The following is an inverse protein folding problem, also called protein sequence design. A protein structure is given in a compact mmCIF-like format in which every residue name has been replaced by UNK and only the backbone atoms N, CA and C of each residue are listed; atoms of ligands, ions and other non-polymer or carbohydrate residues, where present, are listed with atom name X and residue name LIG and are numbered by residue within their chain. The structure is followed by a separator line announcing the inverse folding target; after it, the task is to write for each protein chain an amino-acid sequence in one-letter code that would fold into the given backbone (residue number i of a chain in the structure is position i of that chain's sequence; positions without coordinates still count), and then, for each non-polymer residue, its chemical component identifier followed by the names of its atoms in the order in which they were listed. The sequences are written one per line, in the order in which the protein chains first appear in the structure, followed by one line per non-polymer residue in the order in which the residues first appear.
data_IF_566380229882
#
_entry.id   IF_566380229882
#
_cell.length_a   1.000
_cell.length_b   1.000
_cell.length_c   1.000
_cell.angle_alpha   90.00
_cell.angle_beta   90.00
_cell.angle_gamma   90.00
#
_symmetry.space_group_name_H-M   'P 1'
#
loop_
_entity.id
_entity.type
_entity.pdbx_description
1 polymer ?
#
# COMPACT_ATOMS: atom_id res chain seq x y z
N UNK A 1 7.84 30.27 30.64
CA UNK A 1 6.38 29.20 30.45
C UNK A 1 5.51 29.96 31.09
N UNK A 2 4.46 29.35 29.58
CA UNK A 2 3.08 29.82 29.82
C UNK A 2 2.28 29.21 30.50
N UNK A 3 1.74 30.02 31.44
CA UNK A 3 1.03 29.16 32.59
C UNK A 3 -0.42 27.98 31.67
N UNK A 4 -0.40 26.62 32.88
CA UNK A 4 -0.98 25.77 32.70
C UNK A 4 -2.80 26.86 32.49
N UNK A 5 -3.53 26.01 31.65
CA UNK A 5 -5.05 26.16 31.63
C UNK A 5 -5.39 25.78 32.60
N UNK A 6 -6.82 26.24 33.18
CA UNK A 6 -7.18 25.79 34.85
C UNK A 6 -7.96 24.35 34.45
N UNK A 7 -9.16 24.38 32.85
CA UNK A 7 -9.10 22.89 32.73
C UNK A 7 -9.10 22.64 30.81
N UNK A 8 -9.66 21.45 30.92
CA UNK A 8 -9.61 21.34 29.60
C UNK A 8 -10.47 21.93 29.10
N UNK A 9 -11.61 22.15 29.13
CA UNK A 9 -12.45 23.42 28.69
C UNK A 9 -11.73 24.61 28.15
N UNK A 10 -11.65 25.28 29.44
CA UNK A 10 -10.25 26.39 29.08
C UNK A 10 -9.20 26.39 27.28
N UNK A 11 -8.82 25.36 27.70
CA UNK A 11 -7.76 24.91 27.08
C UNK A 11 -8.31 24.89 25.47
N UNK A 12 -9.79 24.18 25.15
CA UNK A 12 -10.14 23.97 23.83
C UNK A 12 -10.53 24.97 23.36
N UNK A 13 -11.39 26.28 24.42
CA UNK A 13 -12.01 27.70 24.21
C UNK A 13 -10.60 28.31 23.57
N UNK A 14 -9.29 28.08 23.86
CA UNK A 14 -8.44 28.75 23.68
C UNK A 14 -7.83 28.91 22.34
N UNK A 15 -7.72 27.15 22.37
CA UNK A 15 -7.68 26.13 20.60
C UNK A 15 -8.60 27.14 19.68
N UNK A 16 -9.94 27.38 20.65
CA UNK A 16 -11.35 27.51 19.46
C UNK A 16 -10.49 29.18 18.85
N UNK A 17 -10.01 29.75 19.92
CA UNK A 17 -9.73 31.62 19.74
C UNK A 17 -8.76 31.46 18.20
N UNK A 18 -7.67 30.62 18.48
CA UNK A 18 -6.93 30.40 18.01
C UNK A 18 -6.49 30.34 16.73
N UNK A 19 -7.87 29.02 16.36
CA UNK A 19 -8.10 28.44 14.91
C UNK A 19 -9.29 29.19 14.38
N UNK A 20 -10.11 30.26 15.28
CA UNK A 20 -11.00 31.30 14.66
C UNK A 20 -10.88 32.06 13.05
N UNK A 21 -9.60 32.28 13.13
CA UNK A 21 -9.13 33.03 11.58
C UNK A 21 -9.39 31.81 10.70
N UNK A 22 -9.19 30.39 10.50
CA UNK A 22 -8.91 30.22 9.84
C UNK A 22 -10.22 29.01 9.30
N UNK A 23 -10.88 28.72 10.82
CA UNK A 23 -12.09 27.79 10.84
C UNK A 23 -13.16 28.33 11.57
N UNK A 24 -13.59 29.22 10.86
CA UNK A 24 -14.94 29.86 11.41
C UNK A 24 -16.26 28.99 11.68
N UNK A 25 -17.07 28.66 12.66
CA UNK A 25 -18.27 28.47 12.82
C UNK A 25 -18.39 26.97 13.49
N UNK A 26 -17.16 26.42 14.26
CA UNK A 26 -17.14 24.62 14.65
C UNK A 26 -18.76 24.90 15.61
N UNK A 27 -19.18 23.60 15.49
CA UNK A 27 -20.42 22.94 16.08
C UNK A 27 -19.43 22.31 17.36
N UNK A 28 -20.09 22.69 18.45
CA UNK A 28 -19.33 22.16 20.04
C UNK A 28 -19.96 20.58 20.38
N UNK A 29 -19.27 19.52 20.89
CA UNK A 29 -20.20 18.88 21.36
C UNK A 29 -20.67 17.66 20.43
N UNK A 30 -21.06 17.65 19.22
CA UNK A 30 -21.43 17.08 18.17
C UNK A 30 -21.70 15.21 18.62
N UNK A 31 -22.75 14.78 18.79
CA UNK A 31 -23.14 13.62 19.07
C UNK A 31 -23.68 12.98 17.70
N UNK A 32 -23.10 11.83 18.24
CA UNK A 32 -23.08 10.71 17.40
C UNK A 32 -23.67 9.84 17.41
N UNK A 33 -25.00 9.15 16.98
CA UNK A 33 -25.54 8.33 17.77
C UNK A 33 -25.77 7.15 16.58
N UNK A 34 -25.19 6.18 16.40
CA UNK A 34 -24.93 4.52 15.52
C UNK A 34 -26.69 4.37 15.98
N UNK A 35 -27.32 3.52 14.82
CA UNK A 35 -28.24 2.64 15.33
C UNK A 35 -28.34 2.05 16.46
N UNK A 36 -29.62 1.89 17.49
CA UNK A 36 -29.97 1.01 18.36
C UNK A 36 -28.81 0.37 18.92
N UNK A 37 -28.42 0.15 19.87
CA UNK A 37 -27.19 -0.87 20.85
C UNK A 37 -26.05 -0.25 20.88
N UNK A 38 -25.55 0.70 19.96
CA UNK A 38 -24.14 1.19 19.94
C UNK A 38 -24.11 2.30 21.07
N UNK A 39 -22.89 2.18 21.89
CA UNK A 39 -22.60 3.74 22.79
C UNK A 39 -22.40 4.80 21.52
N UNK A 40 -22.93 5.69 21.77
CA UNK A 40 -23.22 7.04 21.38
C UNK A 40 -22.13 7.69 21.13
N UNK A 41 -20.60 8.35 20.31
CA UNK A 41 -19.78 8.86 20.35
C UNK A 41 -20.10 10.72 20.37
N UNK A 42 -19.11 11.24 21.14
CA UNK A 42 -19.62 12.49 21.05
C UNK A 42 -18.09 13.13 20.76
N UNK A 43 -18.28 13.95 19.28
CA UNK A 43 -16.86 14.54 18.34
C UNK A 43 -17.11 16.07 19.61
N UNK A 44 -15.52 16.62 19.85
CA UNK A 44 -15.19 18.01 21.01
C UNK A 44 -16.01 18.72 19.49
N UNK A 45 -15.26 19.14 18.35
CA UNK A 45 -15.62 19.87 17.46
C UNK A 45 -15.94 19.69 15.95
N UNK A 46 -16.86 19.81 15.15
CA UNK A 46 -16.82 19.23 13.73
C UNK A 46 -17.89 20.92 12.98
N UNK A 47 -16.47 20.60 12.08
CA UNK A 47 -16.58 21.93 10.61
C UNK A 47 -17.32 21.28 9.64
N UNK A 48 -18.17 21.19 9.26
CA UNK A 48 -19.56 20.85 8.00
C UNK A 48 -19.07 19.34 8.59
N UNK A 49 -18.88 18.53 7.50
CA UNK A 49 -18.73 16.95 6.92
C UNK A 49 -17.27 17.25 6.43
N UNK A 50 -16.62 18.11 6.95
CA UNK A 50 -15.35 18.25 6.32
C UNK A 50 -13.74 17.76 7.49
N UNK A 51 -13.96 18.06 8.40
CA UNK A 51 -13.18 18.19 9.50
C UNK A 51 -14.05 18.18 10.90
N UNK A 52 -13.11 17.06 11.40
CA UNK A 52 -13.32 16.98 12.90
C UNK A 52 -12.25 17.48 13.92
N UNK A 53 -12.61 17.50 15.10
CA UNK A 53 -11.27 18.00 16.01
C UNK A 53 -12.28 17.09 17.26
N UNK A 54 -10.82 16.32 17.91
CA UNK A 54 -10.79 15.86 19.23
C UNK A 54 -10.09 16.40 20.14
N UNK A 55 -9.73 16.85 21.35
CA UNK A 55 -9.26 17.27 22.45
C UNK A 55 -8.71 16.71 23.06
N UNK A 56 -7.52 16.31 24.06
CA UNK A 56 -7.24 15.71 25.20
C UNK A 56 -5.91 16.61 25.91
N UNK A 57 -6.48 16.89 26.79
CA UNK A 57 -5.34 17.14 28.08
C UNK A 57 -4.04 16.63 27.65
N UNK A 58 -3.84 15.23 28.09
CA UNK A 58 -2.47 14.61 27.87
C UNK A 58 -2.52 12.94 28.19
N UNK A 59 -2.57 11.74 28.06
CA UNK A 59 -2.82 10.81 28.05
C UNK A 59 -2.47 10.47 29.77
N UNK A 60 -3.30 9.98 29.82
CA UNK A 60 -3.44 9.45 31.76
C UNK A 60 -3.78 8.18 31.50
N UNK A 61 -3.60 7.21 32.36
CA UNK A 61 -3.93 5.76 33.00
C UNK A 61 -5.49 5.69 32.14
N UNK A 62 -5.99 6.47 32.45
CA UNK A 62 -7.72 6.24 32.29
C UNK A 62 -8.35 7.13 31.20
N UNK A 63 -7.65 7.75 30.24
CA UNK A 63 -7.94 8.28 29.08
C UNK A 63 -7.48 7.74 27.49
N UNK A 64 -8.73 7.53 26.65
CA UNK A 64 -8.11 6.64 25.31
C UNK A 64 -7.27 7.37 24.75
N UNK A 65 -6.47 6.98 24.25
CA UNK A 65 -5.57 7.54 22.87
C UNK A 65 -6.15 8.24 22.48
N UNK A 66 -5.69 9.49 21.72
CA UNK A 66 -6.48 10.40 21.37
C UNK A 66 -6.82 10.11 19.90
N UNK A 67 -6.26 9.25 19.46
CA UNK A 67 -5.75 8.73 18.20
C UNK A 67 -7.21 7.63 17.74
N UNK A 68 -7.21 7.13 18.36
CA UNK A 68 -8.04 5.68 18.81
C UNK A 68 -9.80 6.21 19.05
N UNK A 69 -9.69 7.20 19.49
CA UNK A 69 -10.83 8.18 19.74
C UNK A 69 -11.38 8.79 18.82
N UNK A 70 -10.66 9.44 18.10
CA UNK A 70 -10.45 10.46 17.28
C UNK A 70 -10.82 9.43 15.67
N UNK A 71 -10.20 8.12 15.60
CA UNK A 71 -10.84 7.32 14.66
C UNK A 71 -12.14 6.36 15.04
N UNK A 72 -12.64 6.35 16.26
CA UNK A 72 -13.81 5.94 16.54
C UNK A 72 -14.62 6.74 16.14
N UNK A 73 -14.61 7.84 16.74
CA UNK A 73 -15.44 9.47 16.51
C UNK A 73 -16.08 9.54 14.61
N UNK A 74 -14.68 9.12 13.96
CA UNK A 74 -14.41 8.84 12.01
C UNK A 74 -15.93 7.94 11.80
N UNK A 75 -15.50 6.94 12.73
CA UNK A 75 -16.31 5.22 12.06
C UNK A 75 -17.55 5.22 12.44
N UNK A 76 -17.67 6.42 14.08
CA UNK A 76 -19.54 6.46 14.30
C UNK A 76 -19.99 7.07 13.25
N UNK A 77 -19.51 8.38 12.80
CA UNK A 77 -19.98 9.17 11.96
C UNK A 77 -20.27 8.94 10.67
N UNK A 78 -19.43 8.09 10.05
CA UNK A 78 -19.80 7.59 8.85
C UNK A 78 -20.46 6.40 8.90
N UNK A 79 -21.05 5.46 9.89
CA UNK A 79 -22.08 4.66 10.24
C UNK A 79 -23.28 4.93 10.59
N UNK A 80 -23.59 6.39 11.16
CA UNK A 80 -24.78 7.47 11.07
C UNK A 80 -25.26 7.94 10.04
N UNK A 81 -24.01 8.59 9.37
CA UNK A 81 -24.13 9.13 7.72
C UNK A 81 -24.86 8.09 6.98
N UNK A 82 -24.37 6.62 7.19
CA UNK A 82 -25.12 5.85 6.07
C UNK A 82 -26.03 5.32 6.74
N UNK A 83 -26.32 5.01 7.89
CA UNK A 83 -27.73 4.72 8.52
C UNK A 83 -28.71 5.30 8.04
N UNK A 84 -28.62 7.21 7.97
CA UNK A 84 -29.33 8.24 8.01
C UNK A 84 -29.71 8.32 6.37
N UNK A 85 -28.61 7.19 5.29
CA UNK A 85 -28.58 7.64 4.12
C UNK A 85 -28.28 9.18 4.02
N UNK A 86 -27.70 9.90 4.68
CA UNK A 86 -27.73 11.50 4.85
C UNK A 86 -26.21 11.78 3.77
N UNK A 87 -26.64 12.63 3.15
CA UNK A 87 -25.11 13.01 1.87
C UNK A 87 -24.99 11.49 0.96
N UNK A 88 -25.59 11.19 0.25
CA UNK A 88 -24.96 10.08 -0.69
C UNK A 88 -24.03 9.96 -1.44
N UNK A 89 -23.58 11.29 -2.22
CA UNK A 89 -22.36 11.64 -3.02
C UNK A 89 -21.45 11.76 -2.14
N UNK A 90 -21.30 12.23 -0.69
CA UNK A 90 -19.93 12.08 0.24
C UNK A 90 -19.95 10.98 0.66
N UNK A 91 -20.79 10.26 0.90
CA UNK A 91 -20.54 8.52 0.87
C UNK A 91 -20.11 7.83 -0.18
N UNK A 92 -20.44 8.54 -1.15
CA UNK A 92 -19.57 7.35 -2.69
C UNK A 92 -18.14 7.89 -2.81
N UNK A 93 -18.40 9.49 -2.26
CA UNK A 93 -16.78 9.91 -2.76
C UNK A 93 -15.93 9.35 -1.35
N UNK A 94 -16.39 8.13 -0.64
CA UNK A 94 -15.75 7.77 0.30
C UNK A 94 -15.59 8.39 1.55
N UNK A 95 -16.47 9.14 2.11
CA UNK A 95 -16.52 10.80 3.12
C UNK A 95 -15.52 10.81 3.49
N UNK A 96 -14.02 11.73 2.77
CA UNK A 96 -13.17 12.17 3.35
C UNK A 96 -12.80 13.42 3.95
N UNK A 97 -12.53 13.14 5.14
CA UNK A 97 -12.58 13.94 6.29
C UNK A 97 -10.67 14.77 6.91
N UNK A 98 -10.77 15.58 7.40
CA UNK A 98 -9.63 16.05 7.99
C UNK A 98 -9.77 15.64 9.72
N UNK A 99 -8.99 14.82 10.49
CA UNK A 99 -9.26 14.64 11.91
C UNK A 99 -8.12 15.61 12.17
N UNK A 100 -8.38 16.59 13.06
CA UNK A 100 -7.37 17.01 14.05
C UNK A 100 -7.24 16.74 15.10
N UNK A 101 -6.80 16.05 15.64
CA UNK A 101 -6.23 15.38 17.14
C UNK A 101 -5.25 16.60 18.19
N UNK A 102 -5.44 17.34 18.96
CA UNK A 102 -4.84 18.22 20.10
C UNK A 102 -4.68 16.90 21.49
N UNK A 103 -3.37 16.25 21.22
CA UNK A 103 -2.92 15.77 22.64
C UNK A 103 -1.92 17.07 23.59
N UNK A 104 -1.72 17.48 24.43
CA UNK A 104 -1.28 18.18 24.98
C UNK A 104 -0.55 19.47 24.24
N UNK A 105 1.07 19.65 24.38
CA UNK A 105 1.54 20.85 23.07
C UNK A 105 1.39 20.19 21.60
N UNK A 106 1.00 18.79 21.51
CA UNK A 106 0.53 18.21 19.84
C UNK A 106 0.04 18.56 19.31
N UNK A 107 -0.08 18.70 18.02
CA UNK A 107 -1.50 18.53 16.71
C UNK A 107 -0.87 17.48 15.82
N UNK A 108 -1.82 16.35 15.65
CA UNK A 108 -1.62 15.41 15.16
C UNK A 108 -3.00 15.74 13.85
N UNK A 109 -3.03 15.95 12.47
CA UNK A 109 -3.43 16.02 11.24
C UNK A 109 -3.70 14.30 10.76
N UNK A 110 -4.86 13.77 11.07
CA UNK A 110 -4.77 12.36 10.49
C UNK A 110 -6.09 13.11 8.42
N UNK A 111 -6.20 11.81 7.73
CA UNK A 111 -7.09 11.74 7.12
C UNK A 111 -8.43 10.65 7.12
N UNK A 112 -9.17 10.71 7.53
CA UNK A 112 -10.48 10.17 7.27
C UNK A 112 -10.77 9.55 6.38
N UNK A 113 -11.18 7.99 5.78
CA UNK A 113 -11.51 7.57 4.69
C UNK A 113 -12.52 6.50 4.79
N UNK A 114 -13.38 6.55 3.91
CA UNK A 114 -14.44 5.35 3.80
C UNK A 114 -14.47 4.26 2.46
N UNK A 115 -14.10 3.32 2.98
CA UNK A 115 -13.55 2.39 1.43
C UNK A 115 -14.56 1.95 0.82
N UNK A 116 -15.79 1.84 1.32
CA UNK A 116 -16.77 1.26 0.74
C UNK A 116 -17.52 -0.10 1.64
N UNK A 117 -16.33 -0.27 2.85
CA UNK A 117 -16.44 -1.38 3.66
C UNK A 117 -15.93 -1.10 5.04
N UNK A 118 -15.47 -0.59 5.27
CA UNK A 118 -14.51 -0.07 6.50
C UNK A 118 -13.94 1.22 7.00
N UNK A 119 -14.67 2.40 7.03
CA UNK A 119 -13.79 3.28 8.00
C UNK A 119 -12.20 3.17 8.31
N UNK A 120 -11.52 4.21 7.23
CA UNK A 120 -9.73 4.34 7.86
C UNK A 120 -9.19 5.67 7.91
N UNK A 121 -8.89 5.48 9.14
CA UNK A 121 -8.01 6.50 9.49
C UNK A 121 -5.99 6.47 9.78
N UNK A 122 -5.81 7.37 9.02
CA UNK A 122 -4.42 7.35 8.79
C UNK A 122 -3.52 8.75 9.10
N UNK A 123 -2.31 8.67 10.06
CA UNK A 123 -1.74 10.11 10.11
C UNK A 123 -1.28 10.73 8.69
N UNK A 124 -0.99 11.91 8.50
CA UNK A 124 -1.03 12.37 7.03
C UNK A 124 0.53 13.14 7.37
N UNK A 125 0.77 13.28 8.44
CA UNK A 125 2.03 14.04 8.80
C UNK A 125 2.49 13.85 10.26
N UNK A 126 3.80 13.92 10.33
CA UNK A 126 4.43 13.86 11.92
C UNK A 126 3.79 14.98 12.70
N UNK A 127 3.48 14.87 13.96
CA UNK A 127 2.72 15.27 14.82
C UNK A 127 3.44 16.47 14.97
N UNK A 128 2.91 17.68 15.06
CA UNK A 128 3.56 19.10 15.37
C UNK A 128 3.70 19.89 16.88
N UNK A 129 4.63 20.21 17.38
CA UNK A 129 4.71 20.53 18.27
C UNK A 129 4.33 21.99 18.63
N UNK A 130 3.90 22.44 19.27
CA UNK A 130 2.94 23.79 19.36
C UNK A 130 3.51 24.53 19.77
N UNK A 131 4.81 24.29 21.18
CA UNK A 131 5.51 24.86 21.94
C UNK A 131 5.98 26.53 21.03
N UNK A 132 6.18 27.53 21.80
CA UNK A 132 7.44 28.04 21.30
C UNK A 132 8.65 28.18 21.23
N UNK A 133 9.41 27.85 19.59
CA UNK A 133 10.65 28.00 19.65
C UNK A 133 10.96 29.56 19.41
N UNK A 134 12.57 29.10 20.03
CA UNK A 134 12.67 30.45 19.49
C UNK A 134 13.59 30.92 18.52
N UNK A 135 13.42 29.82 17.25
CA UNK A 135 14.04 30.25 16.08
C UNK A 135 12.91 30.84 15.73
N UNK A 136 11.72 30.87 15.94
CA UNK A 136 10.49 30.46 14.99
C UNK A 136 9.96 29.40 14.09
N UNK A 137 10.61 28.19 14.01
CA UNK A 137 10.72 27.04 12.95
C UNK A 137 9.16 26.67 13.44
N UNK A 138 8.74 26.41 14.33
CA UNK A 138 7.76 25.63 15.53
C UNK A 138 6.67 26.08 14.73
N UNK A 139 6.27 27.26 14.93
CA UNK A 139 5.42 28.07 14.57
C UNK A 139 5.33 28.33 13.12
N UNK A 140 6.32 28.70 12.33
CA UNK A 140 6.04 28.24 10.89
C UNK A 140 5.55 26.95 10.30
N UNK A 141 6.22 25.74 11.09
CA UNK A 141 5.83 24.73 10.71
C UNK A 141 4.26 24.45 11.08
N UNK A 142 4.12 24.83 12.75
CA UNK A 142 2.49 25.03 12.55
C UNK A 142 1.78 25.39 11.50
N UNK A 143 1.99 27.42 11.11
CA UNK A 143 1.42 28.30 10.68
C UNK A 143 1.05 27.92 8.82
N UNK A 144 2.20 26.43 8.29
CA UNK A 144 2.47 26.20 6.85
C UNK A 144 1.02 24.69 7.46
N UNK A 145 1.15 23.76 8.45
CA UNK A 145 0.23 23.12 8.38
C UNK A 145 -0.95 23.66 8.15
N UNK A 146 -1.46 24.72 9.38
CA UNK A 146 -2.63 24.82 9.14
C UNK A 146 -3.05 25.62 8.25
N UNK A 147 -2.43 26.57 7.63
CA UNK A 147 -2.98 27.03 6.35
C UNK A 147 -2.80 25.93 5.22
N UNK A 148 -2.32 25.26 5.09
CA UNK A 148 -2.32 24.21 3.91
C UNK A 148 -3.94 23.35 4.17
N UNK A 149 -3.84 22.89 5.54
CA UNK A 149 -5.24 22.55 6.17
C UNK A 149 -6.48 23.12 5.60
N UNK A 150 -6.38 24.68 5.65
CA UNK A 150 -7.35 25.33 5.30
C UNK A 150 -7.64 25.25 4.24
N UNK A 151 -6.54 25.50 3.19
CA UNK A 151 -7.01 25.91 1.58
C UNK A 151 -7.78 24.16 1.36
N UNK A 152 -7.03 23.26 1.46
CA UNK A 152 -7.47 21.72 1.06
C UNK A 152 -8.72 21.44 1.63
N UNK A 153 -9.95 22.19 2.74
CA UNK A 153 -10.85 21.84 3.09
C UNK A 153 -11.86 22.32 2.13
N UNK A 154 -11.26 23.45 0.96
CA UNK A 154 -12.43 23.18 -0.29
C UNK A 154 -12.37 22.08 -1.58
N UNK A 155 -10.88 20.94 -1.15
CA UNK A 155 -11.04 20.07 -2.17
C UNK A 155 -11.56 19.01 -2.15
N UNK A 156 -12.18 19.05 -0.42
CA UNK A 156 -12.78 17.71 -0.18
C UNK A 156 -14.86 18.75 -0.64
N UNK A 157 -14.21 19.91 -0.59
CA UNK A 157 -16.12 20.70 -0.93
C UNK A 157 -16.44 19.67 -2.55
N UNK A 158 -15.61 20.32 -2.84
CA UNK A 158 -15.21 19.59 -4.06
C UNK A 158 -15.75 18.46 -4.68
N UNK A 159 -14.46 17.40 -4.45
CA UNK A 159 -14.94 16.04 -4.40
C UNK A 159 -16.32 15.62 -4.25
N UNK A 160 -17.08 16.31 -2.55
CA UNK A 160 -18.38 16.06 -2.47
C UNK A 160 -19.50 16.49 -3.43
N UNK A 161 -19.19 17.62 -4.09
CA UNK A 161 -20.12 18.28 -5.03
C UNK A 161 -20.30 18.33 -6.54
N UNK A 162 -19.07 17.69 -7.26
CA UNK A 162 -19.03 16.93 -8.20
C UNK A 162 -20.04 15.84 -8.34
N UNK A 163 -20.15 15.52 -9.59
CA UNK A 163 -20.88 14.36 -9.77
C UNK A 163 -19.88 13.17 -9.96
N UNK A 164 -19.44 12.34 -8.78
CA UNK A 164 -18.34 11.43 -8.71
C UNK A 164 -18.54 10.44 -10.26
N UNK A 165 -17.78 9.87 -10.18
CA UNK A 165 -17.93 8.68 -11.46
C UNK A 165 -19.07 7.82 -10.48
N UNK A 166 -19.85 6.75 -11.10
CA UNK A 166 -20.94 6.77 -10.59
C UNK A 166 -21.10 5.79 -8.94
N UNK A 167 -21.83 5.62 -8.41
CA UNK A 167 -21.62 5.53 -6.67
C UNK A 167 -21.28 4.06 -6.26
N UNK A 168 -20.95 3.53 -7.04
CA UNK A 168 -20.12 1.58 -7.05
C UNK A 168 -19.35 1.59 -7.66
N UNK A 169 -18.17 2.33 -8.35
CA UNK A 169 -17.00 1.64 -9.07
C UNK A 169 -16.56 1.12 -8.27
N UNK A 170 -15.80 1.44 -7.17
CA UNK A 170 -14.77 1.13 -6.17
C UNK A 170 -14.55 -0.19 -5.03
N UNK A 171 -14.52 -1.27 -5.71
CA UNK A 171 -14.61 -2.05 -4.64
C UNK A 171 -13.98 -1.66 -3.26
N UNK A 172 -14.14 -2.36 -2.11
CA UNK A 172 -13.77 -2.22 -1.05
C UNK A 172 -12.63 -2.41 -1.02
N UNK A 173 -11.73 -2.03 -0.08
CA UNK A 173 -10.10 -2.58 0.05
C UNK A 173 -9.22 -2.06 -1.24
N UNK A 174 -9.56 -2.04 -2.14
CA UNK A 174 -9.03 -1.30 -3.31
C UNK A 174 -8.75 0.41 -3.88
N UNK A 175 -7.53 0.57 -4.09
CA UNK A 175 -7.10 2.00 -4.67
C UNK A 175 -7.58 2.90 -5.11
N UNK A 176 -8.64 4.27 -5.18
CA UNK A 176 -9.24 4.82 -6.17
C UNK A 176 -9.25 5.78 -7.03
N UNK A 177 -7.11 5.80 -6.21
CA UNK A 177 -6.30 6.73 -7.43
C UNK A 177 -5.91 5.88 -8.79
N UNK A 178 -5.31 5.85 -9.31
CA UNK A 178 -4.74 4.98 -10.83
C UNK A 178 -5.94 4.34 -11.64
N UNK A 179 -6.75 5.11 -11.82
CA UNK A 179 -8.01 5.17 -13.03
C UNK A 179 -6.89 5.32 -14.33
N UNK A 180 -6.52 5.69 -14.53
CA UNK A 180 -5.74 5.48 -16.30
C UNK A 180 -4.07 5.19 -15.96
N UNK A 181 -3.09 4.53 -16.78
CA UNK A 181 -2.02 4.66 -16.89
C UNK A 181 -1.89 4.14 -18.47
N UNK A 182 -0.58 5.11 -18.57
CA UNK A 182 0.03 5.47 -20.13
C UNK A 182 0.86 3.80 -20.13
N UNK A 183 1.02 3.18 -21.43
CA UNK A 183 1.70 2.20 -21.87
C UNK A 183 3.02 2.35 -21.86
N UNK A 184 3.94 1.30 -21.37
CA UNK A 184 4.79 0.99 -21.48
C UNK A 184 5.47 1.37 -23.31
N UNK A 185 6.07 1.82 -24.08
CA UNK A 185 6.27 1.86 -25.10
C UNK A 185 5.33 2.22 -26.18
N UNK A 186 3.93 2.76 -25.33
CA UNK A 186 3.32 3.43 -26.39
C UNK A 186 2.68 4.20 -25.66
N UNK A 187 2.20 5.37 -26.90
CA UNK A 187 1.03 6.81 -26.79
C UNK A 187 0.00 6.46 -25.42
N UNK A 188 -0.26 4.86 -26.37
CA UNK A 188 -1.72 4.65 -25.60
C UNK A 188 -2.00 4.53 -24.42
N UNK A 189 -2.72 5.51 -23.22
CA UNK A 189 -3.85 5.40 -21.86
C UNK A 189 -4.82 4.65 -22.14
N UNK A 190 -4.30 3.81 -20.96
CA UNK A 190 -5.83 2.46 -20.81
C UNK A 190 -6.23 3.00 -19.34
N UNK A 191 -7.70 2.53 -18.99
CA UNK A 191 -8.02 2.40 -17.96
C UNK A 191 -7.82 1.50 -17.44
N UNK A 192 -7.67 1.53 -15.98
CA UNK A 192 -7.65 0.71 -14.86
C UNK A 192 -8.54 0.71 -13.65
N UNK A 193 -9.42 -0.72 -13.73
CA UNK A 193 -9.93 -0.86 -12.65
C UNK A 193 -9.87 -1.96 -12.05
N UNK A 194 -9.72 -1.69 -10.05
CA UNK A 194 -9.21 -2.23 -9.24
C UNK A 194 -10.60 -3.65 -9.14
N UNK A 195 -10.09 -4.67 -8.81
CA UNK A 195 -11.25 -5.49 -8.63
C UNK A 195 -11.06 -5.96 -6.83
N UNK A 196 -10.07 -6.48 -6.57
CA UNK A 196 -9.67 -7.06 -5.18
C UNK A 196 -8.07 -6.89 -4.83
N UNK A 197 -7.96 -6.95 -3.47
CA UNK A 197 -6.48 -7.30 -2.96
C UNK A 197 -6.09 -9.32 -3.31
N UNK A 198 -4.79 -8.89 -3.68
CA UNK A 198 -4.51 -10.36 -4.29
C UNK A 198 -4.26 -11.31 -2.62
N UNK A 199 -3.81 -10.70 -2.24
CA UNK A 199 -3.90 -11.45 -0.39
C UNK A 199 -4.01 -11.00 0.76
N UNK A 200 -4.67 -11.45 1.43
CA UNK A 200 -5.74 -10.78 2.52
C UNK A 200 -5.34 -11.62 3.20
N UNK A 201 -4.35 -10.87 4.84
CA UNK A 201 -3.93 -12.10 6.13
C UNK A 201 -5.60 -12.77 6.75
N UNK A 202 -5.15 -13.19 7.80
CA UNK A 202 -5.76 -14.08 8.44
C UNK A 202 -7.27 -12.95 8.69
N UNK A 203 -6.81 -11.77 9.15
CA UNK A 203 -7.52 -10.84 9.49
C UNK A 203 -8.49 -10.30 8.19
N UNK A 204 -8.25 -10.85 7.28
CA UNK A 204 -8.81 -9.95 6.06
C UNK A 204 -8.08 -8.86 5.36
N UNK A 205 -7.27 -8.18 6.11
CA UNK A 205 -6.32 -6.81 6.14
C UNK A 205 -5.56 -7.03 4.51
N UNK A 206 -4.98 -6.54 4.05
CA UNK A 206 -4.36 -6.36 2.64
C UNK A 206 -2.95 -6.30 3.30
N UNK A 207 -2.06 -7.68 3.53
CA UNK A 207 -0.84 -7.96 3.89
C UNK A 207 0.27 -7.58 3.07
N UNK A 208 -0.37 -7.45 1.66
CA UNK A 208 0.98 -6.65 0.55
C UNK A 208 0.23 -6.13 -0.43
N UNK A 209 0.36 -4.64 -1.00
CA UNK A 209 -0.38 -3.96 -1.45
C UNK A 209 -0.22 -4.40 -2.83
N UNK A 210 -0.56 -5.31 -3.36
CA UNK A 210 -1.27 -6.27 -4.01
C UNK A 210 -2.76 -6.67 -5.03
N UNK A 211 -2.67 -6.32 -6.78
CA UNK A 211 -4.16 -6.46 -6.17
C UNK A 211 -4.34 -6.94 -7.80
N UNK A 212 -5.42 -7.52 -7.85
CA UNK A 212 -5.93 -8.04 -9.22
C UNK A 212 -7.11 -6.76 -9.89
N UNK A 213 -7.19 -6.68 -11.06
CA UNK A 213 -7.39 -5.59 -11.79
C UNK A 213 -7.70 -5.79 -13.42
N UNK A 214 -7.96 -5.06 -13.74
CA UNK A 214 -8.52 -5.03 -15.39
C UNK A 214 -7.94 -3.61 -16.04
N UNK A 215 -7.66 -3.91 -17.22
CA UNK A 215 -6.87 -2.99 -18.19
C UNK A 215 -7.88 -2.92 -19.32
N UNK A 216 -8.11 -1.80 -19.41
CA UNK A 216 -9.53 -1.37 -20.72
C UNK A 216 -8.95 -0.67 -21.89
N UNK A 217 -8.12 -1.34 -22.86
CA UNK A 217 -7.44 -0.78 -23.84
C UNK A 217 -8.42 -0.04 -25.03
N UNK A 218 -8.00 0.94 -25.21
CA UNK A 218 -8.53 1.87 -26.16
C UNK A 218 -8.43 2.13 -27.70
N UNK A 219 -7.37 1.38 -28.08
CA UNK A 219 -6.70 0.91 -29.27
C UNK A 219 -8.02 0.23 -30.53
N UNK A 220 -7.30 0.84 -31.59
CA UNK A 220 -8.46 0.02 -33.12
C UNK A 220 -9.28 -1.05 -32.96
N UNK A 221 -8.72 -1.96 -31.57
CA UNK A 221 -9.59 -3.35 -31.33
C UNK A 221 -9.51 -3.06 -29.63
N UNK A 222 -11.00 -2.91 -29.48
CA UNK A 222 -10.93 -2.57 -27.42
C UNK A 222 -10.81 -4.15 -26.78
N UNK A 223 -9.89 -3.79 -25.78
CA UNK A 223 -9.80 -5.17 -24.96
C UNK A 223 -9.38 -5.03 -24.01
N UNK A 224 -9.92 -5.77 -22.94
CA UNK A 224 -9.78 -6.22 -21.67
C UNK A 224 -9.01 -7.34 -21.09
N UNK A 225 -7.82 -6.63 -20.41
CA UNK A 225 -7.37 -7.70 -19.90
C UNK A 225 -7.32 -7.74 -18.67
N UNK A 226 -7.11 -8.94 -17.92
CA UNK A 226 -7.09 -9.04 -16.43
C UNK A 226 -5.11 -9.26 -16.20
N UNK A 227 -5.40 -8.42 -15.26
CA UNK A 227 -3.49 -7.59 -14.84
C UNK A 227 -3.52 -7.73 -12.78
N UNK A 228 -2.99 -8.03 -12.88
CA UNK A 228 -1.86 -7.57 -11.30
C UNK A 228 -1.02 -6.21 -11.03
N UNK A 229 -1.61 -6.05 -10.63
CA UNK A 229 -1.06 -4.16 -9.88
C UNK A 229 -0.26 -4.45 -8.63
N UNK A 230 0.93 -3.83 -8.56
CA UNK A 230 1.64 -3.60 -7.37
C UNK A 230 1.97 -2.08 -7.05
N UNK A 231 1.77 -1.84 -5.76
CA UNK A 231 1.74 -0.42 -5.43
C UNK A 231 3.17 -0.81 -4.49
N UNK A 232 4.42 -0.22 -5.11
CA UNK A 232 5.35 0.11 -3.67
C UNK A 232 5.97 1.33 -3.85
N UNK A 233 6.23 2.19 -2.41
CA UNK A 233 6.25 3.15 -2.11
C UNK A 233 8.16 3.47 -1.93
N UNK A 234 9.08 2.32 -2.52
CA UNK A 234 10.27 2.36 -2.39
C UNK A 234 10.78 2.04 -4.02
N UNK A 235 11.87 2.15 -4.04
CA UNK A 235 12.57 1.19 -5.57
C UNK A 235 12.41 0.01 -5.81
N UNK A 236 11.59 -0.14 -7.19
CA UNK A 236 11.21 -1.53 -8.04
C UNK A 236 12.20 -1.60 -9.29
N UNK A 237 12.46 -2.97 -9.13
CA UNK A 237 13.43 -2.89 -10.10
C UNK A 237 12.66 -2.97 -11.86
N UNK A 238 12.23 -2.03 -12.23
CA UNK A 238 11.15 -1.63 -13.18
C UNK A 238 12.10 -1.85 -14.57
N UNK A 239 13.21 -1.58 -14.78
CA UNK A 239 14.33 -2.00 -15.94
C UNK A 239 14.73 -3.55 -15.80
N UNK A 240 15.12 -4.50 -14.57
CA UNK A 240 15.33 -5.53 -14.62
C UNK A 240 13.85 -6.20 -14.91
N UNK A 241 12.71 -6.04 -14.43
CA UNK A 241 11.53 -6.77 -14.53
C UNK A 241 11.22 -6.50 -16.70
N UNK A 242 11.04 -5.56 -16.92
CA UNK A 242 11.11 -5.10 -18.41
C UNK A 242 12.16 -5.96 -19.32
N UNK A 243 13.17 -6.50 -18.77
CA UNK A 243 14.35 -6.47 -19.51
C UNK A 243 14.08 -8.29 -19.32
N UNK A 244 13.90 -8.61 -18.03
CA UNK A 244 13.66 -10.17 -18.04
C UNK A 244 12.41 -10.39 -18.58
N UNK A 245 11.51 -9.62 -19.15
CA UNK A 245 10.13 -9.54 -19.75
C UNK A 245 10.48 -9.76 -21.33
N UNK A 246 10.99 -9.02 -21.73
CA UNK A 246 11.34 -9.50 -23.20
C UNK A 246 12.08 -10.60 -23.31
N UNK A 247 12.99 -10.86 -22.50
CA UNK A 247 13.63 -12.80 -22.78
C UNK A 247 12.88 -13.63 -22.36
N UNK A 248 11.41 -13.28 -22.03
CA UNK A 248 10.28 -14.12 -21.88
C UNK A 248 10.24 -14.96 -20.24
N UNK A 249 11.00 -14.24 -19.73
CA UNK A 249 11.73 -14.86 -18.02
C UNK A 249 10.80 -14.45 -17.39
N UNK A 250 9.88 -13.23 -17.51
CA UNK A 250 9.20 -12.64 -16.40
C UNK A 250 8.11 -11.94 -17.00
N UNK A 251 6.86 -11.90 -16.16
CA UNK A 251 5.80 -11.66 -16.28
C UNK A 251 5.70 -10.23 -17.71
N UNK A 252 4.90 -9.78 -18.22
CA UNK A 252 5.07 -8.51 -19.30
C UNK A 252 4.66 -7.23 -18.30
N UNK A 253 5.82 -5.86 -18.14
CA UNK A 253 5.28 -5.15 -17.34
C UNK A 253 4.73 -4.03 -18.29
N UNK A 254 2.98 -3.64 -18.10
CA UNK A 254 2.41 -3.15 -18.99
C UNK A 254 2.42 -1.74 -18.72
N UNK A 255 2.72 -1.03 -17.74
CA UNK A 255 2.74 0.79 -17.16
C UNK A 255 3.08 0.54 -16.01
N UNK A 256 4.04 1.96 -16.09
CA UNK A 256 4.50 2.30 -14.35
C UNK A 256 3.41 3.60 -14.27
N UNK A 257 2.48 3.81 -13.44
CA UNK A 257 2.24 5.06 -13.01
C UNK A 257 2.44 5.53 -11.87
N UNK A 258 3.45 6.90 -11.62
CA UNK A 258 3.92 7.29 -10.37
C UNK A 258 3.24 8.96 -10.42
N UNK A 259 2.93 8.99 -9.11
CA UNK A 259 2.38 10.18 -8.52
C UNK A 259 3.33 10.95 -7.11
N UNK A 260 3.49 11.97 -7.34
CA UNK A 260 4.26 12.55 -6.22
C UNK A 260 3.39 12.19 -4.70
N UNK A 261 3.97 12.12 -4.01
CA UNK A 261 3.53 12.02 -2.69
C UNK A 261 2.85 10.44 -2.28
N UNK A 262 2.63 9.71 -3.23
CA UNK A 262 2.46 8.27 -3.17
C UNK A 262 2.91 6.80 -3.65
N UNK A 263 2.56 5.98 -3.87
CA UNK A 263 3.09 5.02 -4.24
C UNK A 263 3.25 4.77 -5.40
N UNK A 264 4.11 4.30 -5.85
CA UNK A 264 4.11 3.94 -7.92
C UNK A 264 2.71 2.65 -8.35
N UNK A 265 2.88 2.70 -9.13
CA UNK A 265 1.44 1.57 -9.31
C UNK A 265 2.66 1.14 -10.84
N UNK A 266 2.51 0.15 -10.57
CA UNK A 266 3.65 -1.42 -11.31
C UNK A 266 2.33 -2.54 -11.82
N UNK A 267 1.72 -1.94 -13.00
CA UNK A 267 0.66 -2.71 -14.02
C UNK A 267 1.52 -3.77 -14.76
N UNK A 268 1.19 -5.01 -14.47
CA UNK A 268 1.90 -6.20 -15.25
C UNK A 268 0.33 -7.76 -15.36
N UNK A 269 1.33 -8.56 -16.06
CA UNK A 269 0.51 -9.22 -16.56
C UNK A 269 0.08 -10.60 -15.48
N UNK A 270 -1.22 -10.84 -15.45
CA UNK A 270 -1.25 -12.00 -14.52
C UNK A 270 -1.61 -13.41 -15.17
N UNK A 271 -0.17 -13.81 -14.50
CA UNK A 271 -0.03 -15.63 -14.96
C UNK A 271 -1.41 -16.17 -14.69
N UNK A 272 -1.70 -17.32 -15.38
CA UNK A 272 -2.72 -17.90 -15.37
C UNK A 272 -3.25 -19.31 -14.44
N UNK A 273 -3.94 -19.64 -13.97
CA UNK A 273 -3.81 -20.63 -12.30
C UNK A 273 -2.72 -21.53 -12.75
N UNK A 274 -2.30 -22.28 -13.66
CA UNK A 274 -1.43 -22.83 -14.02
C UNK A 274 0.21 -22.81 -13.41
N UNK A 275 0.35 -21.55 -13.67
CA UNK A 275 1.64 -21.14 -12.93
C UNK A 275 1.77 -20.92 -11.11
N UNK A 276 2.37 -22.02 -10.56
CA UNK A 276 2.54 -21.95 -9.17
C UNK A 276 4.05 -21.75 -9.23
N UNK A 277 4.15 -21.23 -7.85
CA UNK A 277 5.50 -20.94 -7.49
C UNK A 277 6.26 -22.16 -7.30
N UNK A 278 7.71 -22.19 -7.64
CA UNK A 278 8.40 -23.56 -7.69
C UNK A 278 8.54 -24.17 -6.02
N UNK A 279 8.17 -22.88 -4.96
CA UNK A 279 8.12 -23.83 -3.80
C UNK A 279 6.60 -24.61 -3.06
N UNK A 280 5.85 -24.03 -4.08
CA UNK A 280 4.54 -24.48 -4.15
C UNK A 280 4.67 -25.78 -4.95
N UNK A 281 5.27 -25.92 -5.71
CA UNK A 281 5.54 -27.40 -6.48
C UNK A 281 6.23 -28.37 -5.89
N UNK A 282 7.70 -27.79 -5.11
CA UNK A 282 8.36 -28.72 -4.44
C UNK A 282 7.30 -29.08 -2.75
N UNK A 283 6.75 -28.39 -2.52
CA UNK A 283 5.99 -28.52 -1.04
C UNK A 283 4.79 -29.77 -1.60
N UNK A 284 4.30 -29.60 -2.42
CA UNK A 284 2.80 -30.09 -2.98
C UNK A 284 2.45 -31.37 -4.16
N UNK A 285 3.76 -31.06 -4.68
CA UNK A 285 3.54 -32.17 -6.11
C UNK A 285 5.55 -32.88 -5.99
N UNK A 286 6.58 -33.25 -4.67
CA UNK A 286 7.71 -33.27 -4.45
C UNK A 286 8.23 -34.43 -5.93
N UNK A 287 7.20 -35.17 -6.13
CA UNK A 287 7.39 -36.06 -7.60
C UNK A 287 7.58 -35.58 -8.63
N UNK A 288 7.23 -34.70 -9.01
CA UNK A 288 7.24 -34.00 -10.36
C UNK A 288 8.42 -33.25 -10.38
N UNK A 289 8.43 -32.39 -9.29
CA UNK A 289 9.50 -31.65 -8.86
C UNK A 289 11.15 -31.95 -8.74
N UNK A 290 10.76 -33.51 -8.52
CA UNK A 290 12.02 -34.52 -8.42
C UNK A 290 12.31 -34.93 -9.98
N UNK A 291 11.03 -35.31 -10.61
CA UNK A 291 11.61 -35.37 -12.37
C UNK A 291 11.58 -34.37 -12.96
N UNK A 292 11.46 -33.66 -12.67
CA UNK A 292 11.70 -32.39 -13.75
C UNK A 292 13.09 -31.52 -12.89
N UNK A 293 13.46 -31.51 -12.15
CA UNK A 293 14.67 -30.42 -11.50
C UNK A 293 15.69 -30.37 -12.05
N UNK A 294 16.21 -31.35 -13.18
CA UNK A 294 17.56 -30.86 -14.14
C UNK A 294 17.10 -29.73 -15.25
N UNK A 295 16.12 -29.61 -15.69
CA UNK A 295 15.29 -28.90 -16.33
C UNK A 295 15.13 -27.59 -15.80
N UNK A 296 14.57 -27.93 -14.43
CA UNK A 296 14.54 -26.56 -13.81
C UNK A 296 15.67 -25.91 -13.40
N UNK A 297 16.47 -26.50 -12.68
CA UNK A 297 17.98 -26.06 -12.22
C UNK A 297 18.31 -25.28 -13.93
N UNK A 298 18.36 -25.97 -14.63
CA UNK A 298 19.07 -25.51 -16.52
C UNK A 298 18.36 -24.06 -16.43
N UNK A 299 17.28 -23.83 -16.28
CA UNK A 299 16.45 -22.75 -16.93
C UNK A 299 16.84 -21.36 -15.65
N UNK A 300 16.76 -21.80 -14.24
CA UNK A 300 16.85 -21.28 -13.11
C UNK A 300 18.97 -20.31 -13.44
N UNK A 301 19.55 -21.39 -13.88
CA UNK A 301 20.74 -20.90 -14.21
C UNK A 301 21.40 -19.76 -15.95
N UNK A 302 20.42 -20.30 -16.45
CA UNK A 302 19.94 -19.40 -17.88
C UNK A 302 19.66 -18.20 -17.39
N UNK A 303 18.74 -18.28 -16.27
CA UNK A 303 18.06 -16.24 -15.49
C UNK A 303 19.24 -15.93 -15.22
N UNK A 304 19.99 -16.41 -14.36
CA UNK A 304 21.39 -15.69 -13.76
C UNK A 304 22.25 -15.39 -14.77
N UNK A 305 22.58 -16.30 -15.84
CA UNK A 305 23.13 -16.15 -17.04
C UNK A 305 22.83 -14.59 -18.00
N UNK A 306 21.37 -15.01 -18.26
CA UNK A 306 20.91 -13.40 -18.54
C UNK A 306 20.69 -12.17 -17.80
N UNK A 307 20.42 -12.21 -16.52
CA UNK A 307 20.61 -10.87 -15.85
C UNK A 307 22.28 -10.64 -15.67
N UNK A 308 23.25 -11.54 -15.32
CA UNK A 308 24.64 -11.22 -15.46
C UNK A 308 25.42 -10.36 -16.50
N UNK A 309 24.51 -10.91 -17.80
CA UNK A 309 25.17 -10.26 -19.47
C UNK A 309 24.30 -8.62 -19.12
N UNK A 310 23.81 -7.65 -18.28
CA UNK A 310 23.52 -6.88 -18.35
C UNK A 310 23.74 -6.12 -17.17
N UNK A 311 24.82 -6.86 -16.30
CA UNK A 311 24.83 -6.54 -14.84
C UNK A 311 23.70 -6.03 -14.10
N UNK A 312 22.87 -6.96 -14.13
CA UNK A 312 21.57 -7.14 -13.64
C UNK A 312 21.66 -8.13 -12.34
N UNK A 313 21.00 -7.70 -11.39
CA UNK A 313 20.41 -8.39 -10.14
C UNK A 313 19.17 -8.20 -9.42
N UNK A 314 18.74 -10.13 -9.46
CA UNK A 314 17.49 -9.77 -8.66
C UNK A 314 17.57 -9.62 -7.41
N UNK A 315 18.57 -9.82 -6.43
CA UNK A 315 18.52 -9.81 -5.13
C UNK A 315 17.50 -10.76 -4.38
N UNK A 316 16.65 -11.09 -4.75
CA UNK A 316 15.75 -11.88 -3.86
C UNK A 316 15.42 -13.06 -4.37
N UNK A 317 16.04 -13.87 -5.46
CA UNK A 317 16.27 -14.91 -6.46
C UNK A 317 15.41 -16.56 -5.86
N UNK A 318 14.85 -16.29 -4.82
CA UNK A 318 14.36 -17.67 -4.11
C UNK A 318 13.08 -18.34 -5.01
N UNK A 319 12.62 -19.54 -4.59
CA UNK A 319 11.25 -20.36 -5.29
C UNK A 319 10.40 -19.63 -5.01
N UNK A 320 10.45 -19.01 -3.75
CA UNK A 320 8.78 -18.24 -3.91
C UNK A 320 8.51 -17.02 -5.02
N UNK A 321 9.83 -16.88 -5.48
CA UNK A 321 9.90 -15.36 -6.69
C UNK A 321 10.09 -16.21 -8.11
N UNK A 322 10.35 -17.59 -7.94
CA UNK A 322 9.67 -18.21 -9.28
C UNK A 322 8.72 -18.98 -9.43
N UNK A 323 8.19 -18.82 -10.45
CA UNK A 323 6.51 -18.92 -11.29
C UNK A 323 7.05 -20.27 -11.95
N UNK A 324 6.19 -21.01 -12.18
CA UNK A 324 6.54 -22.33 -13.31
C UNK A 324 5.26 -22.42 -13.34
N UNK A 325 4.98 -23.07 -14.51
CA UNK A 325 4.08 -23.40 -15.73
C UNK A 325 3.73 -24.85 -15.25
N UNK A 326 2.70 -25.74 -14.66
CA UNK A 326 3.18 -26.95 -14.41
C UNK A 326 2.33 -27.79 -15.63
N UNK A 327 2.02 -27.41 -16.79
CA UNK A 327 1.67 -27.82 -17.88
C UNK A 327 2.58 -28.27 -18.79
N UNK A 328 3.88 -27.22 -18.49
CA UNK A 328 5.07 -27.45 -19.29
C UNK A 328 5.94 -28.55 -19.10
N UNK A 329 5.52 -28.97 -17.77
CA UNK A 329 6.24 -29.93 -17.13
C UNK A 329 6.50 -31.69 -17.75
N UNK A 330 5.46 -31.95 -18.26
CA UNK A 330 5.36 -32.70 -19.13
C UNK A 330 6.14 -33.46 -20.40
N UNK A 331 6.54 -32.11 -21.15
CA UNK A 331 7.32 -31.87 -22.27
C UNK A 331 8.81 -31.80 -22.19
N UNK A 332 9.38 -32.94 -22.49
CA UNK A 332 11.62 -32.92 -22.28
C UNK A 332 11.90 -31.48 -23.06
N UNK A 333 12.74 -30.54 -22.05
CA UNK A 333 13.31 -29.18 -22.51
C UNK A 333 12.14 -28.23 -22.23
N UNK A 334 11.01 -28.38 -22.21
CA UNK A 334 10.25 -27.31 -22.41
C UNK A 334 9.98 -26.37 -20.78
N UNK A 335 10.84 -26.35 -19.71
CA UNK A 335 10.12 -26.18 -18.77
C UNK A 335 10.29 -24.61 -18.76
N UNK A 336 8.83 -24.02 -18.67
CA UNK A 336 8.91 -22.27 -18.31
C UNK A 336 8.81 -21.78 -17.23
N UNK A 337 9.52 -20.81 -16.72
CA UNK A 337 9.73 -20.06 -15.56
C UNK A 337 9.58 -18.61 -15.83
N UNK A 338 8.99 -17.95 -15.08
CA UNK A 338 8.93 -16.69 -14.99
C UNK A 338 9.13 -15.73 -13.71
N UNK A 339 10.06 -15.19 -13.37
CA UNK A 339 10.55 -14.40 -11.94
C UNK A 339 9.64 -13.19 -12.11
N UNK A 340 9.19 -13.34 -10.63
CA UNK A 340 8.64 -12.13 -10.02
C UNK A 340 8.96 -11.76 -8.81
N UNK A 341 8.72 -9.83 -7.93
CA UNK A 341 9.04 -9.82 -7.16
C UNK A 341 10.32 -8.78 -7.05
N UNK A 342 10.47 -8.05 -7.78
CA UNK A 342 11.69 -7.22 -8.74
C UNK A 342 12.03 -5.74 -7.68
N UNK A 343 11.22 -6.25 -6.11
CA UNK A 343 11.62 -5.22 -5.00
C UNK A 343 13.26 -4.76 -4.91
N UNK A 344 14.03 -5.71 -4.87
CA UNK A 344 15.24 -5.53 -4.75
C UNK A 344 16.26 -5.32 -5.84
N UNK A 345 16.09 -5.58 -6.91
CA UNK A 345 16.05 -5.55 -8.31
C UNK A 345 16.38 -4.30 -8.79
N UNK A 346 18.24 -4.29 -9.50
CA UNK A 346 18.49 -3.69 -9.88
C UNK A 346 20.09 -3.66 -10.89
N UNK A 347 21.03 -2.41 -11.11
CA UNK A 347 21.97 -3.07 -11.30
C UNK A 347 22.82 -3.37 -10.15
N UNK A 348 23.81 -4.61 -10.62
CA UNK A 348 24.89 -4.48 -9.60
C UNK A 348 26.18 -3.69 -8.85
N UNK A 349 25.90 -3.78 -7.56
CA UNK A 349 26.60 -2.62 -6.52
C UNK A 349 25.80 -1.40 -6.68
N UNK A 350 24.78 -1.15 -7.58
CA UNK A 350 23.85 0.08 -7.45
C UNK A 350 22.16 -0.39 -6.27
N UNK A 351 21.95 -1.83 -6.73
CA UNK A 351 20.79 -2.12 -6.18
C UNK A 351 21.51 -2.42 -4.39
N UNK A 352 20.68 -2.37 -3.71
CA UNK A 352 20.76 -2.22 -1.68
C UNK A 352 20.23 -3.48 -1.37
N UNK A 353 20.58 -4.87 -0.58
CA UNK A 353 19.59 -5.59 -0.01
C UNK A 353 19.15 -4.20 1.37
N UNK A 354 17.99 -4.87 1.36
CA UNK A 354 17.01 -4.41 2.76
C UNK A 354 18.19 -3.92 3.92
N UNK A 355 17.90 -3.27 5.21
CA UNK A 355 18.13 -3.93 6.17
C UNK A 355 17.89 -4.50 7.04
N UNK A 356 16.92 -4.49 7.20
CA UNK A 356 16.26 -6.06 7.69
C UNK A 356 15.71 -7.08 7.23
N UNK A 357 15.88 -8.31 6.95
CA UNK A 357 15.90 -9.40 6.28
C UNK A 357 15.29 -10.70 7.11
N UNK A 358 14.88 -11.96 6.49
CA UNK A 358 14.83 -12.98 6.95
C UNK A 358 15.88 -13.29 7.61
N UNK A 359 16.53 -13.38 8.80
CA UNK A 359 17.38 -14.32 8.75
C UNK A 359 18.08 -15.58 9.09
N UNK A 360 16.81 -16.37 8.49
CA UNK A 360 16.53 -18.19 8.78
C UNK A 360 17.28 -18.25 7.15
N UNK A 361 18.01 -16.96 6.72
CA UNK A 361 17.76 -17.62 4.63
C UNK A 361 19.63 -17.25 5.08
N UNK A 362 20.20 -17.58 4.41
CA UNK A 362 22.16 -17.27 3.83
C UNK A 362 21.98 -16.48 3.14
N UNK A 363 21.65 -15.24 3.13
CA UNK A 363 22.20 -14.21 2.24
C UNK A 363 23.63 -14.10 1.92
N UNK A 364 23.96 -14.23 0.52
CA UNK A 364 25.23 -13.74 -0.36
C UNK A 364 25.78 -12.50 0.90
N UNK A 365 24.63 -11.19 0.38
CA UNK A 365 25.58 -10.10 0.99
C UNK A 365 24.67 -9.87 2.48
N UNK A 366 25.47 -8.15 3.21
CA UNK A 366 24.96 -7.93 4.46
C UNK A 366 24.11 -6.70 4.27
N UNK A 367 23.63 -6.93 5.42
CA UNK A 367 22.16 -6.30 5.46
C UNK A 367 22.16 -4.56 4.96
N UNK A 368 21.40 -4.02 4.42
CA UNK A 368 21.63 -2.63 3.52
C UNK A 368 22.98 -2.30 2.95
N UNK A 369 23.62 -3.70 2.71
CA UNK A 369 24.82 -3.58 1.80
C UNK A 369 24.71 -3.67 -0.03
N UNK A 370 25.60 -3.49 -0.80
CA UNK A 370 24.65 -3.76 -1.81
C UNK A 370 24.83 -5.14 -2.37
N UNK A 371 24.38 -5.18 -3.68
CA UNK A 371 23.84 -6.82 -3.91
C UNK A 371 25.03 -6.71 -4.93
N UNK A 372 25.71 -7.81 -5.07
CA UNK A 372 26.94 -8.15 -6.02
C UNK A 372 26.68 -8.87 -7.05
N UNK A 373 27.10 -9.00 -8.03
CA UNK A 373 26.59 -9.72 -9.63
C UNK A 373 26.99 -10.90 -9.25
N UNK A 374 27.12 -11.83 -8.30
CA UNK A 374 27.39 -12.57 -7.99
C UNK A 374 26.36 -13.41 -6.81
N UNK A 375 25.73 -12.70 -6.26
CA UNK A 375 24.96 -12.83 -4.90
C UNK A 375 23.49 -13.90 -5.52
N UNK A 376 23.16 -13.86 -6.80
CA UNK A 376 22.02 -14.55 -7.02
C UNK A 376 22.22 -16.09 -7.79
N UNK A 377 23.30 -15.95 -8.00
CA UNK A 377 24.09 -17.45 -8.49
C UNK A 377 24.14 -17.78 -6.49
N UNK A 378 24.96 -17.77 -5.66
CA UNK A 378 25.04 -18.05 -4.43
C UNK A 378 23.80 -18.61 -3.67
N UNK A 379 22.81 -17.58 -3.98
CA UNK A 379 21.44 -17.54 -3.21
C UNK A 379 20.92 -18.55 -4.39
N UNK A 380 21.21 -18.63 -5.03
CA UNK A 380 20.13 -19.98 -6.03
C UNK A 380 20.90 -21.08 -5.47
N UNK A 381 22.25 -21.33 -5.55
CA UNK A 381 23.22 -22.73 -4.86
C UNK A 381 22.58 -23.08 -3.41
N UNK A 382 22.52 -22.44 -2.66
CA UNK A 382 22.64 -22.53 -1.71
C UNK A 382 20.74 -23.08 -0.89
N UNK A 383 19.63 -22.16 -1.71
CA UNK A 383 18.25 -23.08 -1.66
C UNK A 383 17.80 -24.18 -2.41
N UNK A 384 18.35 -24.36 -3.34
CA UNK A 384 18.00 -25.21 -4.28
C UNK A 384 18.91 -26.80 -4.05
N UNK A 385 20.23 -26.68 -3.00
CA UNK A 385 20.61 -27.75 -2.13
C UNK A 385 19.44 -28.49 -1.31
N UNK A 386 18.60 -27.38 -0.25
CA UNK A 386 18.04 -27.52 0.68
C UNK A 386 16.40 -28.25 0.26
N UNK A 387 16.27 -27.34 -0.45
CA UNK A 387 15.00 -27.76 -1.68
C UNK A 387 14.96 -29.55 -2.30
N UNK A 388 16.35 -29.89 -2.54
CA UNK A 388 16.60 -30.91 -3.34
C UNK A 388 16.36 -32.21 -1.65
N UNK A 389 17.32 -32.14 -0.81
CA UNK A 389 17.17 -32.94 0.16
C UNK A 389 16.27 -32.80 0.91
N UNK A 390 15.17 -31.83 0.81
CA UNK A 390 13.75 -31.91 1.98
C UNK A 390 12.96 -32.84 0.95
N UNK A 391 12.85 -32.35 -0.29
CA UNK A 391 12.17 -33.27 -1.61
C UNK A 391 12.26 -35.07 -1.46
N UNK A 392 13.85 -35.12 -1.40
CA UNK A 392 14.20 -36.40 -1.17
C UNK A 392 13.66 -36.61 0.28
N UNK A 393 13.94 -36.30 1.71
CA UNK A 393 13.32 -37.13 2.44
C UNK A 393 11.38 -37.09 2.14
N UNK A 394 10.94 -36.43 1.89
CA UNK A 394 9.53 -35.90 1.51
C UNK A 394 9.15 -37.60 0.92
N UNK A 395 9.80 -37.78 -0.65
CA UNK A 395 9.65 -39.31 -0.79
C UNK A 395 9.95 -40.60 -0.49
N UNK A 396 10.50 -40.68 0.95
CA UNK A 396 11.22 -41.91 1.76
C UNK A 396 10.30 -42.12 2.48
N UNK A 397 8.91 -41.45 2.74
CA UNK A 397 7.83 -41.62 4.31
C UNK A 397 6.37 -41.60 3.23
#
# INVERSE_FOLDING_TARGET
MGESFKSENERSNAIDLGLEPLFPYWKNQYRVEPYVGIVYGVIDRVLALRLIREDNWESTTTSSDIYMQASRSYELWVQDLRAKNDCPAYLAAGAPAFIMCFQGPLLIICGGFFDGGRPIVEPLIDPVIMLRGHTMDRQRRLAVVLSVLHDRLNDITRLTNEPGPQPHIFPPSTPRLYQECKLIGSEEVAQLRFRTPLTKNAFGAVSRPIFLATLHRSSTSPSVEDVVVKLAAESYGADVHQFLAKEELAPKLYAVSSKAGIPNAYVMERLPQQWVTLYSLAENNPRDFKQHSHGILNKLRHVVTVLKRQAYVHGDLRSNNVMIDVNTLGDEGKVDIKIVDFDWSGKAKEAHYPGSRNPSIMWPGMAGGPIEQGDDEELLQSWWRETVEDVQKKLVV
#
